data_IF_218486252833
#
_entry.id   IF_218486252833
#
_cell.length_a   1.000
_cell.length_b   1.000
_cell.length_c   1.000
_cell.angle_alpha   90.00
_cell.angle_beta   90.00
_cell.angle_gamma   90.00
#
_symmetry.space_group_name_H-M   'P 1'
#
loop_
_entity.id
_entity.type
_entity.pdbx_description
1 polymer ?
#
# COMPACT_ATOMS: atom_id res chain seq x y z
N UNK A 1 -47.27 -33.90 -23.61
CA UNK A 1 -48.12 -35.30 -24.88
C UNK A 1 -46.52 -35.26 -25.96
N UNK A 2 -45.63 -36.19 -25.56
CA UNK A 2 -44.96 -37.13 -26.39
C UNK A 2 -44.19 -36.59 -27.46
N UNK A 3 -43.35 -37.86 -28.30
CA UNK A 3 -42.11 -38.35 -27.14
C UNK A 3 -40.70 -38.34 -28.17
N UNK A 4 -39.99 -39.02 -27.56
CA UNK A 4 -38.53 -39.37 -28.14
C UNK A 4 -38.57 -40.57 -29.34
N UNK A 5 -37.81 -40.70 -29.87
CA UNK A 5 -37.60 -42.15 -30.14
C UNK A 5 -36.10 -42.44 -30.04
N UNK A 6 -35.75 -43.29 -29.61
CA UNK A 6 -34.89 -44.53 -29.47
C UNK A 6 -33.58 -44.92 -30.85
N UNK A 7 -32.78 -45.49 -30.09
CA UNK A 7 -31.83 -46.44 -30.51
C UNK A 7 -32.06 -47.32 -32.14
N UNK A 8 -31.36 -47.22 -32.78
CA UNK A 8 -30.96 -48.96 -32.95
C UNK A 8 -29.65 -48.80 -33.72
N UNK A 9 -29.16 -50.36 -32.83
CA UNK A 9 -27.90 -51.18 -32.94
C UNK A 9 -27.73 -52.03 -34.50
N UNK A 10 -27.02 -52.07 -34.95
CA UNK A 10 -26.35 -53.57 -35.77
C UNK A 10 -25.49 -53.08 -36.89
N UNK A 11 -24.22 -53.67 -36.37
CA UNK A 11 -23.46 -54.96 -37.28
C UNK A 11 -23.03 -55.32 -38.43
N UNK A 12 -21.74 -54.89 -39.17
CA UNK A 12 -21.97 -56.06 -39.96
C UNK A 12 -20.44 -55.95 -39.51
N UNK A 13 -20.08 -57.59 -40.08
CA UNK A 13 -18.88 -58.35 -40.10
C UNK A 13 -18.11 -58.48 -41.19
N UNK A 14 -17.33 -58.53 -41.96
CA UNK A 14 -16.67 -58.83 -43.31
C UNK A 14 -14.95 -59.20 -43.15
N UNK A 15 -14.50 -60.27 -42.72
CA UNK A 15 -13.81 -61.29 -43.19
C UNK A 15 -12.66 -60.94 -43.57
N UNK A 16 -11.13 -61.46 -42.98
CA UNK A 16 -9.76 -62.14 -43.40
C UNK A 16 -9.80 -62.15 -45.51
N UNK A 17 -8.54 -61.55 -45.48
CA UNK A 17 -7.53 -62.84 -46.36
C UNK A 17 -6.63 -62.63 -45.49
N UNK A 18 -5.55 -63.47 -45.66
CA UNK A 18 -4.05 -63.17 -45.29
C UNK A 18 -3.18 -63.61 -46.40
N UNK A 19 -2.33 -62.71 -46.10
CA UNK A 19 -1.14 -63.16 -47.43
C UNK A 19 0.60 -62.90 -46.36
N UNK A 20 0.74 -64.05 -46.27
CA UNK A 20 2.80 -64.07 -45.40
C UNK A 20 3.24 -63.61 -46.42
N UNK A 21 4.07 -62.55 -45.92
CA UNK A 21 5.48 -62.05 -46.20
C UNK A 21 6.39 -62.50 -45.54
N UNK A 22 7.57 -63.11 -45.38
CA UNK A 22 8.77 -63.23 -44.66
C UNK A 22 9.45 -62.11 -44.90
N UNK A 23 9.49 -61.61 -43.97
CA UNK A 23 10.34 -60.30 -43.79
C UNK A 23 11.88 -60.62 -42.82
N UNK A 24 12.95 -60.83 -43.31
CA UNK A 24 14.20 -60.91 -42.68
C UNK A 24 14.31 -60.11 -41.44
N UNK A 25 14.26 -60.29 -40.48
CA UNK A 25 14.80 -59.56 -39.06
C UNK A 25 16.32 -59.26 -39.44
N UNK A 26 16.50 -58.31 -39.80
CA UNK A 26 18.00 -57.42 -39.62
C UNK A 26 18.02 -56.94 -38.24
N UNK A 27 19.13 -57.38 -37.04
CA UNK A 27 19.36 -56.98 -35.67
C UNK A 27 19.39 -55.76 -35.62
N UNK A 28 18.74 -54.43 -35.33
CA UNK A 28 19.24 -53.39 -35.02
C UNK A 28 19.85 -53.16 -34.08
N UNK A 29 21.83 -53.12 -33.78
CA UNK A 29 21.94 -52.40 -32.66
C UNK A 29 21.52 -51.42 -31.73
N UNK A 30 21.20 -51.77 -30.54
CA UNK A 30 21.08 -50.40 -29.06
C UNK A 30 21.73 -49.43 -29.82
N UNK A 31 20.81 -47.96 -30.17
CA UNK A 31 21.60 -46.94 -30.01
C UNK A 31 21.22 -46.32 -29.08
N UNK A 32 22.17 -45.96 -28.23
CA UNK A 32 22.38 -45.68 -26.66
C UNK A 32 21.60 -44.24 -27.09
N UNK A 33 20.94 -43.92 -26.00
CA UNK A 33 19.86 -42.60 -25.94
C UNK A 33 20.89 -41.81 -25.37
N UNK A 34 21.28 -40.53 -25.47
CA UNK A 34 21.93 -39.45 -24.99
C UNK A 34 20.63 -38.91 -23.80
N UNK A 35 21.78 -39.09 -22.50
CA UNK A 35 20.34 -38.10 -21.76
C UNK A 35 20.22 -36.81 -22.30
N UNK A 36 18.79 -36.62 -22.03
CA UNK A 36 18.35 -35.42 -22.24
C UNK A 36 18.53 -34.37 -21.66
N UNK A 37 18.94 -33.25 -21.80
CA UNK A 37 19.15 -32.28 -20.92
C UNK A 37 17.79 -31.62 -20.58
N UNK A 38 17.77 -31.70 -19.41
CA UNK A 38 16.40 -31.06 -18.96
C UNK A 38 16.46 -29.44 -19.05
N UNK A 39 15.95 -28.76 -19.79
CA UNK A 39 15.65 -27.39 -19.89
C UNK A 39 15.74 -26.94 -18.53
N UNK A 40 16.06 -26.16 -18.07
CA UNK A 40 16.39 -25.01 -16.92
C UNK A 40 14.75 -25.10 -16.42
N UNK A 41 14.11 -25.68 -15.81
CA UNK A 41 13.00 -24.87 -14.94
C UNK A 41 12.97 -23.58 -15.51
N UNK A 42 11.81 -22.52 -15.74
CA UNK A 42 11.81 -21.35 -15.16
C UNK A 42 11.71 -20.71 -14.17
N UNK A 43 12.59 -19.99 -13.87
CA UNK A 43 12.89 -19.20 -12.05
C UNK A 43 11.42 -18.80 -11.49
N UNK A 44 11.04 -19.78 -10.75
CA UNK A 44 9.62 -18.94 -10.10
C UNK A 44 9.37 -17.66 -10.07
N UNK A 45 8.45 -16.64 -10.12
CA UNK A 45 9.04 -15.17 -10.18
C UNK A 45 8.56 -14.83 -8.47
N UNK A 46 9.80 -13.63 -8.41
CA UNK A 46 10.81 -13.80 -7.03
C UNK A 46 9.07 -13.29 -6.33
N UNK A 47 8.81 -13.60 -5.12
CA UNK A 47 7.74 -13.46 -4.43
C UNK A 47 7.76 -11.63 -4.00
N UNK A 48 6.34 -10.87 -4.33
CA UNK A 48 6.49 -9.60 -4.21
C UNK A 48 6.63 -9.46 -2.66
N UNK A 49 7.46 -8.17 -2.05
CA UNK A 49 8.05 -8.03 -0.54
C UNK A 49 7.35 -6.58 -0.41
N UNK A 50 6.56 -6.94 0.69
CA UNK A 50 6.16 -5.55 1.13
C UNK A 50 7.49 -4.12 1.13
N UNK A 51 7.19 -2.93 0.68
CA UNK A 51 7.90 -1.78 0.99
C UNK A 51 8.13 -1.24 2.51
N UNK A 52 8.29 -1.72 3.14
CA UNK A 52 8.78 -0.89 4.58
C UNK A 52 9.18 0.26 4.18
N UNK A 53 8.77 1.19 5.51
CA UNK A 53 9.09 2.66 6.03
C UNK A 53 9.04 2.63 7.38
N UNK A 54 9.14 3.92 7.90
CA UNK A 54 9.09 4.18 9.46
C UNK A 54 8.57 5.27 9.41
N UNK A 55 8.29 6.04 10.13
CA UNK A 55 7.79 7.40 10.61
C UNK A 55 8.93 8.29 11.67
N UNK A 56 9.45 9.19 11.09
CA UNK A 56 10.84 9.92 11.27
C UNK A 56 10.25 10.37 13.02
N UNK A 57 9.52 11.21 13.43
CA UNK A 57 8.96 11.77 14.52
C UNK A 57 8.90 11.00 15.51
N UNK A 58 8.74 10.12 15.59
CA UNK A 58 8.89 8.70 16.95
C UNK A 58 10.07 8.93 17.48
N UNK A 59 11.38 8.75 16.43
CA UNK A 59 13.05 8.75 16.43
C UNK A 59 13.42 9.99 16.82
N UNK A 60 12.62 11.00 16.96
CA UNK A 60 13.65 12.60 17.17
C UNK A 60 14.63 12.36 17.84
N UNK A 61 14.77 11.75 19.02
CA UNK A 61 16.01 11.22 19.93
C UNK A 61 16.91 10.64 19.53
N UNK A 62 16.99 10.45 18.36
CA UNK A 62 18.08 9.78 17.62
C UNK A 62 18.55 10.66 16.49
N UNK A 63 19.89 10.90 16.24
CA UNK A 63 20.27 11.58 15.16
C UNK A 63 19.90 11.17 14.24
N UNK A 64 19.29 11.49 12.94
CA UNK A 64 18.59 11.09 11.77
C UNK A 64 19.91 10.04 11.17
N UNK A 65 21.17 10.67 10.71
CA UNK A 65 22.35 9.87 10.16
C UNK A 65 22.12 8.29 10.65
N UNK A 66 22.56 8.41 11.95
CA UNK A 66 22.52 7.29 12.99
C UNK A 66 21.74 6.47 12.93
N UNK A 67 19.73 7.34 12.88
CA UNK A 67 19.12 6.28 12.48
C UNK A 67 18.52 5.84 11.35
N UNK A 68 19.35 6.74 10.06
CA UNK A 68 19.02 5.97 9.26
C UNK A 68 19.97 4.59 8.91
N UNK A 69 21.07 4.91 9.31
CA UNK A 69 22.12 3.16 9.67
C UNK A 69 21.54 1.91 10.14
N UNK A 70 20.64 3.02 11.51
CA UNK A 70 20.06 1.75 12.26
C UNK A 70 19.05 0.84 11.64
N UNK A 71 18.15 1.70 11.00
CA UNK A 71 16.96 1.27 10.23
C UNK A 71 17.26 0.37 8.86
N UNK A 72 18.23 1.10 8.14
CA UNK A 72 18.75 0.04 6.93
C UNK A 72 19.02 -0.96 7.17
N UNK A 73 19.56 -1.40 8.38
CA UNK A 73 20.48 -2.61 9.12
C UNK A 73 19.50 -3.54 9.29
N UNK A 74 17.73 -3.60 9.77
CA UNK A 74 17.14 -4.18 9.82
C UNK A 74 16.16 -4.23 8.62
N UNK A 75 16.09 -4.01 7.39
CA UNK A 75 15.78 -4.24 6.25
C UNK A 75 14.64 -3.26 5.86
N UNK A 76 14.37 -1.92 7.15
CA UNK A 76 13.72 -0.63 6.18
C UNK A 76 14.59 -0.09 5.25
N UNK A 77 13.35 0.18 4.19
CA UNK A 77 13.73 0.71 2.95
C UNK A 77 13.39 2.25 2.51
N UNK A 78 12.56 2.82 3.46
CA UNK A 78 12.09 4.75 3.80
C UNK A 78 12.30 4.99 4.80
N UNK A 79 12.40 6.19 4.66
CA UNK A 79 12.13 7.13 6.30
C UNK A 79 10.45 8.27 5.67
N UNK A 80 9.81 8.02 6.35
CA UNK A 80 8.05 8.97 6.59
C UNK A 80 8.38 9.95 7.54
N UNK A 81 7.60 10.83 6.19
CA UNK A 81 7.73 12.69 7.59
C UNK A 81 9.35 12.83 7.57
N UNK A 82 9.70 13.84 6.89
CA UNK A 82 10.78 14.00 6.99
C UNK A 82 10.80 15.44 6.03
N UNK A 83 11.58 16.52 6.78
CA UNK A 83 11.76 17.87 6.50
C UNK A 83 12.18 18.24 5.45
N UNK A 84 12.42 19.39 4.62
CA UNK A 84 12.84 19.75 3.66
C UNK A 84 14.52 19.32 3.78
N UNK A 85 14.93 19.88 4.58
CA UNK A 85 16.38 19.50 4.96
C UNK A 85 16.67 17.98 5.44
N UNK A 86 16.17 17.73 5.46
CA UNK A 86 16.34 15.74 5.83
C UNK A 86 16.12 15.35 4.70
N UNK A 87 15.32 15.44 3.70
CA UNK A 87 14.95 14.77 2.53
C UNK A 87 15.86 13.72 1.86
N UNK A 88 17.48 14.75 1.83
CA UNK A 88 18.67 13.94 0.59
C UNK A 88 19.22 13.47 2.24
N UNK A 89 19.17 12.76 3.18
CA UNK A 89 19.54 12.56 4.35
C UNK A 89 19.62 10.79 4.11
N UNK A 90 18.79 10.05 3.97
CA UNK A 90 18.42 8.51 4.00
C UNK A 90 19.24 8.01 2.59
N UNK A 91 19.13 8.68 1.34
CA UNK A 91 20.10 8.69 0.24
C UNK A 91 21.62 7.77 0.41
N UNK A 92 22.05 8.61 1.70
CA UNK A 92 23.48 8.00 1.94
C UNK A 92 23.69 6.66 2.37
N UNK A 93 22.57 6.04 2.91
CA UNK A 93 22.19 5.12 3.53
C UNK A 93 21.08 3.61 2.89
N UNK A 94 20.98 4.31 1.30
CA UNK A 94 20.36 3.20 0.60
C UNK A 94 18.70 3.23 0.30
N UNK A 95 18.41 4.49 1.51
CA UNK A 95 17.01 4.60 1.84
C UNK A 95 16.50 5.76 1.30
N UNK A 96 15.27 6.02 0.69
CA UNK A 96 14.66 6.68 0.52
C UNK A 96 13.34 7.41 1.70
N UNK A 97 12.83 8.98 1.31
CA UNK A 97 12.23 9.16 1.90
C UNK A 97 10.93 8.56 1.37
N UNK A 98 10.06 8.04 1.71
CA UNK A 98 8.36 7.88 1.34
C UNK A 98 7.49 8.79 1.53
N UNK A 99 7.53 9.46 2.04
CA UNK A 99 6.29 10.28 2.51
C UNK A 99 7.06 11.91 3.28
N UNK A 100 6.22 13.08 2.58
CA UNK A 100 6.88 14.45 2.50
C UNK A 100 5.67 14.99 3.96
N UNK A 101 6.43 15.48 4.79
CA UNK A 101 5.55 16.40 5.18
C UNK A 101 4.57 17.41 4.70
N UNK A 102 3.27 17.78 4.68
CA UNK A 102 2.53 18.54 3.12
C UNK A 102 3.41 20.16 4.18
N UNK A 103 2.45 21.66 3.32
CA UNK A 103 2.36 22.61 3.91
C UNK A 103 2.27 23.32 5.30
N UNK A 104 3.06 24.06 5.38
CA UNK A 104 3.16 24.62 7.12
C UNK A 104 2.26 24.73 7.60
N UNK A 105 1.25 25.42 6.61
CA UNK A 105 -0.27 25.78 7.00
C UNK A 105 -1.02 24.55 7.44
N UNK A 106 -1.26 23.60 6.47
CA UNK A 106 -1.75 22.32 6.66
C UNK A 106 -1.31 22.01 7.78
N UNK A 107 -2.26 21.59 8.91
CA UNK A 107 -2.00 20.77 10.15
C UNK A 107 -3.40 19.86 10.55
N UNK A 108 -3.04 19.04 11.34
CA UNK A 108 -4.32 18.04 12.00
C UNK A 108 -5.49 18.90 11.98
N UNK A 109 -5.44 20.13 12.81
CA UNK A 109 -6.55 20.50 12.96
C UNK A 109 -6.88 21.87 12.48
N UNK A 110 -6.15 22.28 11.30
CA UNK A 110 -6.84 23.24 10.66
C UNK A 110 -6.18 22.78 9.16
N UNK A 111 -7.03 22.24 8.11
CA UNK A 111 -7.29 21.28 6.94
C UNK A 111 -8.17 21.69 6.20
N UNK A 112 -8.18 21.18 5.00
CA UNK A 112 -8.92 21.19 3.76
C UNK A 112 -10.51 21.53 3.70
N UNK A 113 -11.18 21.06 4.99
CA UNK A 113 -12.40 21.51 5.23
C UNK A 113 -12.62 22.56 5.44
N UNK A 114 -12.16 23.17 5.39
CA UNK A 114 -12.01 25.14 5.53
C UNK A 114 -11.75 26.01 3.88
N UNK A 115 -12.26 26.08 3.54
CA UNK A 115 -12.22 27.11 2.55
C UNK A 115 -11.58 28.23 2.86
N UNK A 116 -11.24 28.92 3.63
CA UNK A 116 -10.48 29.99 4.21
C UNK A 116 -8.99 29.39 4.41
N UNK A 117 -9.06 28.13 4.29
CA UNK A 117 -7.50 27.76 4.48
C UNK A 117 -6.45 27.36 3.12
N UNK A 118 -7.68 27.44 1.38
CA UNK A 118 -6.80 26.85 0.61
C UNK A 118 -6.13 27.74 -0.38
N UNK A 119 -6.45 29.11 -0.12
CA UNK A 119 -5.37 29.85 -0.67
C UNK A 119 -3.83 29.84 -0.35
N UNK A 120 -3.68 29.77 1.01
CA UNK A 120 -2.24 29.74 1.64
C UNK A 120 -2.27 28.10 1.48
N UNK A 121 -2.65 27.30 1.05
CA UNK A 121 -2.21 25.66 1.18
C UNK A 121 -2.23 25.78 -0.70
N UNK A 122 -2.80 26.56 -1.47
CA UNK A 122 -2.54 25.98 -2.76
C UNK A 122 -1.13 26.49 -3.03
N UNK A 123 -1.00 28.04 -2.87
CA UNK A 123 0.11 29.03 -2.75
C UNK A 123 1.64 28.01 -2.29
N UNK A 124 1.56 27.14 -1.34
CA UNK A 124 2.26 26.61 -0.34
C UNK A 124 2.81 25.23 -1.58
N UNK A 125 1.74 24.54 -1.77
CA UNK A 125 1.96 23.54 -2.53
C UNK A 125 1.96 23.90 -3.90
N UNK A 126 2.30 24.69 -4.79
CA UNK A 126 2.84 25.31 -5.65
C UNK A 126 4.29 25.37 -5.73
N UNK A 127 4.91 25.86 -4.45
CA UNK A 127 5.91 26.09 -3.95
C UNK A 127 6.98 24.54 -3.45
N UNK A 128 6.19 23.76 -2.69
CA UNK A 128 6.50 22.53 -1.96
C UNK A 128 6.40 21.55 -3.26
N UNK A 129 5.42 21.31 -3.81
CA UNK A 129 5.31 19.79 -4.95
C UNK A 129 6.62 19.58 -5.44
N UNK A 130 7.08 20.49 -7.11
CA UNK A 130 8.11 20.35 -7.32
C UNK A 130 9.47 20.07 -6.65
N UNK A 131 9.64 20.53 -5.50
CA UNK A 131 10.59 20.27 -4.69
C UNK A 131 10.70 18.84 -3.93
N UNK A 132 9.47 18.53 -3.84
CA UNK A 132 9.15 17.25 -3.87
C UNK A 132 9.06 16.33 -4.39
N UNK A 133 9.23 16.36 -5.93
CA UNK A 133 9.19 15.62 -7.25
C UNK A 133 10.66 15.74 -7.06
N UNK A 134 11.54 16.08 -7.38
CA UNK A 134 13.08 16.84 -7.75
C UNK A 134 13.79 15.77 -6.56
N UNK A 135 13.35 15.56 -5.36
CA UNK A 135 13.97 15.10 -4.22
C UNK A 135 13.61 13.14 -4.58
N UNK A 136 12.51 13.11 -5.04
CA UNK A 136 12.03 11.14 -6.27
C UNK A 136 11.17 11.68 -4.47
N UNK A 137 10.92 11.95 -3.85
CA UNK A 137 9.70 11.35 -2.99
C UNK A 137 8.03 11.35 -3.69
N UNK A 138 7.77 10.13 -3.43
CA UNK A 138 6.41 10.07 -4.41
C UNK A 138 5.21 10.55 -3.92
N UNK A 139 5.04 10.94 -2.20
CA UNK A 139 3.95 10.99 -0.81
C UNK A 139 4.30 12.03 -0.62
N UNK A 140 3.13 13.42 -0.59
CA UNK A 140 3.15 14.33 0.65
C UNK A 140 1.66 14.13 1.41
N UNK A 141 1.78 13.97 3.01
CA UNK A 141 0.63 13.81 3.56
C UNK A 141 -0.77 15.29 3.41
N UNK A 142 -1.70 15.58 3.77
CA UNK A 142 -2.24 16.34 3.95
C UNK A 142 -3.98 16.26 4.67
N UNK A 143 -4.14 16.92 5.10
CA UNK A 143 -5.49 16.49 6.20
C UNK A 143 -6.41 17.00 5.96
N UNK A 144 -7.57 17.33 6.57
CA UNK A 144 -8.87 17.21 6.30
C UNK A 144 -9.45 18.77 7.62
N UNK A 145 -9.04 18.69 8.78
CA UNK A 145 -8.74 19.50 9.82
C UNK A 145 -9.90 19.13 10.67
N UNK A 146 -10.47 19.81 11.89
CA UNK A 146 -11.18 19.84 13.00
C UNK A 146 -12.81 19.93 12.39
N UNK A 147 -13.81 19.34 12.94
CA UNK A 147 -15.03 19.83 12.22
C UNK A 147 -15.65 21.12 12.35
N UNK A 148 -15.08 21.64 13.83
CA UNK A 148 -15.62 22.87 14.70
C UNK A 148 -16.84 23.46 14.10
N UNK A 149 -18.06 22.14 14.41
CA UNK A 149 -19.34 22.07 14.20
C UNK A 149 -19.85 22.44 13.04
N UNK A 150 -18.94 22.44 11.72
CA UNK A 150 -19.54 22.16 10.99
C UNK A 150 -19.82 20.40 10.34
N UNK A 151 -21.03 20.53 9.64
CA UNK A 151 -21.02 19.39 8.91
C UNK A 151 -20.39 18.61 8.20
N UNK A 152 -20.42 17.40 7.99
CA UNK A 152 -19.35 16.42 7.15
C UNK A 152 -19.79 16.76 5.67
N UNK A 153 -20.49 16.84 4.79
CA UNK A 153 -21.40 17.21 3.75
C UNK A 153 -20.80 18.51 3.47
N UNK A 154 -20.55 19.35 3.98
CA UNK A 154 -19.67 20.58 3.81
C UNK A 154 -18.73 20.65 4.05
N UNK A 155 -17.81 19.79 4.83
CA UNK A 155 -16.53 20.07 5.53
C UNK A 155 -16.11 18.39 4.31
N UNK A 156 -16.45 17.72 2.96
CA UNK A 156 -16.36 17.03 2.27
C UNK A 156 -16.06 17.60 0.72
N UNK A 157 -17.42 18.67 0.44
CA UNK A 157 -17.50 19.43 -0.91
C UNK A 157 -16.30 20.59 -0.49
N UNK A 158 -15.40 21.18 0.83
CA UNK A 158 -14.62 21.78 0.86
C UNK A 158 -13.11 21.32 0.49
N UNK A 159 -12.85 19.91 0.90
CA UNK A 159 -12.12 19.20 0.79
C UNK A 159 -11.53 18.70 -0.82
N UNK A 160 -13.00 18.75 -1.27
CA UNK A 160 -13.32 18.36 -2.76
C UNK A 160 -12.56 19.71 -3.05
N UNK A 161 -13.11 21.10 -3.19
CA UNK A 161 -12.74 22.22 -3.31
C UNK A 161 -11.42 22.45 -3.41
N UNK A 162 -10.48 22.47 -2.38
CA UNK A 162 -9.28 22.63 -2.09
C UNK A 162 -8.39 21.93 -2.77
N UNK A 163 -8.85 20.43 -3.09
CA UNK A 163 -8.10 19.59 -3.41
C UNK A 163 -7.73 19.60 -5.41
N UNK A 164 -9.04 20.05 -5.72
CA UNK A 164 -9.13 20.06 -6.97
C UNK A 164 -8.15 21.31 -7.92
N UNK A 165 -7.92 22.13 -6.85
CA UNK A 165 -6.34 23.65 -6.90
C UNK A 165 -5.15 22.80 -7.27
N UNK A 166 -5.11 21.76 -6.58
CA UNK A 166 -3.39 21.58 -6.88
C UNK A 166 -3.45 20.03 -7.34
N UNK A 167 -4.56 19.59 -7.46
CA UNK A 167 -4.25 17.97 -8.57
C UNK A 167 -3.60 17.75 -9.25
N UNK A 168 -4.04 18.79 -10.20
CA UNK A 168 -3.25 19.08 -11.77
C UNK A 168 -1.89 19.33 -11.77
N UNK A 169 -1.19 19.98 -11.07
CA UNK A 169 -0.17 20.40 -10.32
C UNK A 169 0.20 18.93 -9.74
N UNK A 170 0.16 18.40 -8.80
CA UNK A 170 0.18 16.94 -8.16
C UNK A 170 0.73 15.73 -9.37
N UNK A 171 -0.49 15.62 -10.46
CA UNK A 171 -0.14 14.80 -11.62
C UNK A 171 0.94 15.08 -12.58
N UNK A 172 0.75 16.56 -12.78
CA UNK A 172 2.11 17.12 -13.52
C UNK A 172 3.57 16.42 -12.73
N UNK A 173 3.78 16.96 -11.73
CA UNK A 173 5.23 16.68 -11.05
C UNK A 173 5.51 15.12 -9.90
N UNK A 174 3.98 14.41 -10.63
CA UNK A 174 3.87 12.98 -10.31
C UNK A 174 4.19 12.67 -8.56
N UNK A 175 3.32 13.78 -8.05
CA UNK A 175 3.43 13.69 -6.41
C UNK A 175 2.54 13.15 -6.16
N UNK A 176 1.74 11.99 -5.14
CA UNK A 176 0.38 11.96 -4.06
C UNK A 176 0.39 12.21 -3.34
N UNK A 177 -0.96 13.26 -3.33
CA UNK A 177 -1.13 13.93 -1.95
C UNK A 177 -2.07 12.54 -1.21
N UNK A 178 -1.68 12.57 -0.21
CA UNK A 178 -1.76 11.39 0.58
C UNK A 178 -2.85 11.84 2.08
N UNK A 179 -4.11 11.86 1.35
CA UNK A 179 -5.54 12.25 2.57
C UNK A 179 -5.59 11.49 3.80
N UNK A 180 -5.20 11.60 4.98
CA UNK A 180 -4.97 10.70 6.27
C UNK A 180 -6.07 10.69 6.67
N UNK A 181 -6.29 9.37 7.08
CA UNK A 181 -7.56 8.75 7.73
C UNK A 181 -7.48 8.76 9.37
N UNK A 182 -7.43 9.80 9.95
CA UNK A 182 -7.27 9.44 11.64
C UNK A 182 -8.81 9.27 12.27
N UNK A 183 -8.79 9.01 13.83
CA UNK A 183 -9.89 8.71 14.64
C UNK A 183 -9.84 9.86 15.88
N UNK A 184 -11.21 9.90 15.23
CA UNK A 184 -11.53 11.04 16.42
C UNK A 184 -12.47 10.67 17.91
N UNK A 185 -12.62 9.23 18.25
CA UNK A 185 -13.17 8.89 19.53
C UNK A 185 -11.95 9.07 20.60
N UNK A 186 -10.39 8.78 20.00
CA UNK A 186 -9.44 8.76 20.95
C UNK A 186 -8.30 9.69 21.22
N UNK A 187 -7.86 10.08 19.77
CA UNK A 187 -6.31 10.52 19.87
C UNK A 187 -6.85 12.39 18.92
N UNK A 188 -7.81 12.30 18.18
CA UNK A 188 -7.55 13.59 17.16
C UNK A 188 -9.56 14.03 17.63
N UNK A 189 -9.77 14.44 18.78
CA UNK A 189 -10.63 14.71 19.40
C UNK A 189 -11.30 15.82 17.84
N UNK A 190 -12.86 15.76 17.14
CA UNK A 190 -13.23 16.37 16.44
C UNK A 190 -12.68 16.57 15.18
N UNK A 191 -12.05 15.55 14.25
CA UNK A 191 -11.34 15.66 13.21
C UNK A 191 -12.47 15.13 12.18
N UNK A 192 -12.04 15.61 10.90
CA UNK A 192 -13.42 15.27 10.18
C UNK A 192 -13.43 14.35 9.28
N UNK A 193 -12.11 13.27 8.65
CA UNK A 193 -11.98 12.32 8.09
C UNK A 193 -11.73 11.40 9.08
N UNK A 194 -12.68 10.84 9.41
CA UNK A 194 -13.00 9.65 10.45
C UNK A 194 -13.52 8.94 10.07
N UNK A 195 -13.62 8.49 9.27
CA UNK A 195 -14.36 7.29 8.57
C UNK A 195 -13.74 6.89 7.09
N UNK A 196 -14.16 5.70 6.82
CA UNK A 196 -13.41 5.22 5.67
C UNK A 196 -14.50 6.10 4.11
N UNK A 197 -16.12 6.16 4.00
CA UNK A 197 -16.73 7.12 3.35
C UNK A 197 -16.31 8.62 3.05
N UNK A 198 -16.17 9.05 3.86
CA UNK A 198 -15.44 10.64 4.12
C UNK A 198 -14.32 10.71 2.98
N UNK A 199 -13.02 9.57 3.47
CA UNK A 199 -12.06 9.84 2.28
C UNK A 199 -12.46 9.35 0.83
N UNK A 200 -13.40 8.35 0.50
CA UNK A 200 -13.82 7.87 -0.75
C UNK A 200 -14.40 8.89 -1.53
N UNK A 201 -15.34 9.60 -0.72
CA UNK A 201 -15.84 10.91 -1.47
C UNK A 201 -15.43 11.87 -1.71
N UNK A 202 -14.62 12.07 -1.41
CA UNK A 202 -13.41 13.29 -1.13
C UNK A 202 -12.33 12.62 -2.96
N UNK A 203 -12.07 11.43 -2.86
CA UNK A 203 -10.98 11.17 -3.69
C UNK A 203 -11.90 10.83 -5.33
N UNK A 204 -13.05 10.36 -5.05
CA UNK A 204 -13.91 9.97 -5.98
C UNK A 204 -13.91 11.45 -6.59
N UNK A 205 -14.29 12.48 -6.07
CA UNK A 205 -15.21 13.42 -6.49
C UNK A 205 -13.83 14.17 -7.18
N UNK A 206 -12.79 14.33 -6.30
CA UNK A 206 -11.52 15.01 -7.22
C UNK A 206 -11.14 14.37 -8.48
N UNK A 207 -11.47 13.09 -8.63
CA UNK A 207 -11.02 12.34 -9.65
C UNK A 207 -9.60 12.07 -10.39
N UNK A 208 -8.81 12.51 -9.38
CA UNK A 208 -7.36 12.55 -9.67
C UNK A 208 -6.94 11.45 -9.41
N UNK A 209 -5.95 11.07 -9.82
CA UNK A 209 -4.62 9.38 -9.60
C UNK A 209 -4.10 9.56 -8.36
N UNK A 210 -3.42 11.01 -8.21
CA UNK A 210 -2.51 11.82 -7.13
C UNK A 210 -3.30 12.30 -6.10
N UNK A 211 -4.71 11.78 -5.93
CA UNK A 211 -5.12 11.78 -5.03
C UNK A 211 -5.90 10.95 -3.91
N UNK A 212 -5.45 10.68 -3.02
CA UNK A 212 -5.21 9.44 -2.32
C UNK A 212 -5.52 9.07 -0.98
N UNK A 213 -5.79 7.84 -0.21
CA UNK A 213 -6.08 8.17 1.06
C UNK A 213 -4.66 7.51 1.72
N UNK A 214 -4.13 8.08 2.84
CA UNK A 214 -3.23 7.71 3.86
C UNK A 214 -4.25 6.94 4.85
N UNK A 215 -4.27 5.49 4.63
CA UNK A 215 -4.85 4.25 5.37
C UNK A 215 -4.08 3.96 6.33
N UNK A 216 -4.29 5.08 7.53
CA UNK A 216 -3.57 4.78 8.83
C UNK A 216 -4.55 3.17 9.87
N UNK A 217 -3.78 1.78 9.48
CA UNK A 217 -4.76 0.28 10.24
C UNK A 217 -5.10 1.54 11.75
N UNK A 218 -4.13 1.37 12.50
CA UNK A 218 -4.16 2.05 13.47
C UNK A 218 -5.42 2.61 13.89
N UNK A 219 -5.66 3.65 13.25
CA UNK A 219 -6.79 4.76 12.88
C UNK A 219 -8.29 4.41 12.73
N UNK A 220 -8.06 3.50 11.45
CA UNK A 220 -9.25 3.00 11.62
C UNK A 220 -9.92 1.63 11.81
N UNK A 221 -8.91 0.78 12.52
CA UNK A 221 -9.57 0.17 13.60
C UNK A 221 -10.10 0.23 14.38
N UNK A 222 -9.88 1.35 15.75
CA UNK A 222 -10.42 2.57 16.41
C UNK A 222 -11.98 2.80 16.10
N UNK A 223 -11.86 3.33 14.60
CA UNK A 223 -13.29 4.01 14.27
C UNK A 223 -14.20 2.94 13.58
N UNK A 224 -14.01 2.10 12.84
CA UNK A 224 -14.72 1.05 11.96
C UNK A 224 -14.60 -0.04 11.91
N UNK A 225 -13.30 -0.28 12.15
CA UNK A 225 -12.42 -2.49 12.10
C UNK A 225 -12.57 -2.82 10.71
N UNK A 226 -12.77 -4.36 10.41
CA UNK A 226 -12.94 -4.77 9.42
C UNK A 226 -11.84 -4.59 8.33
N UNK A 227 -10.68 -4.39 8.56
CA UNK A 227 -9.02 -3.75 8.30
C UNK A 227 -8.98 -4.19 6.75
N UNK A 228 -9.44 -5.52 6.47
CA UNK A 228 -8.97 -6.48 5.71
C UNK A 228 -9.45 -6.24 4.21
N UNK A 229 -10.74 -6.16 4.31
CA UNK A 229 -11.89 -6.36 3.94
C UNK A 229 -12.30 -4.68 3.33
N UNK A 230 -12.09 -3.73 3.94
CA UNK A 230 -11.86 -2.15 3.77
C UNK A 230 -10.90 -2.10 2.77
N UNK A 231 -9.69 -2.50 3.05
CA UNK A 231 -8.75 -2.26 2.29
C UNK A 231 -8.41 -2.95 0.89
N UNK A 232 -8.91 -4.17 0.72
CA UNK A 232 -9.19 -4.83 -0.12
C UNK A 232 -10.42 -4.20 -1.11
N UNK A 233 -11.41 -3.33 -0.84
CA UNK A 233 -12.62 -3.49 -1.74
C UNK A 233 -12.24 -1.86 -1.86
N UNK A 234 -11.07 -1.10 -1.57
CA UNK A 234 -10.85 0.03 -1.92
C UNK A 234 -9.58 0.42 -1.93
N UNK A 235 -8.18 -0.42 -2.42
CA UNK A 235 -6.75 -0.19 -2.15
C UNK A 235 -6.66 0.43 -3.54
N UNK A 236 -7.65 0.57 -4.32
CA UNK A 236 -7.56 1.37 -6.01
C UNK A 236 -7.45 3.27 -5.04
N UNK A 237 -7.99 3.36 -3.97
CA UNK A 237 -7.84 4.65 -3.84
C UNK A 237 -7.33 5.03 -2.01
N UNK A 238 -6.34 3.96 -2.26
CA UNK A 238 -4.89 3.85 -0.79
C UNK A 238 -3.92 4.03 -1.35
N UNK A 239 -2.91 5.18 -1.31
CA UNK A 239 -2.06 5.64 -1.71
C UNK A 239 -0.46 5.36 -0.44
N UNK A 240 -1.10 4.97 0.36
CA UNK A 240 0.09 4.89 1.92
C UNK A 240 -0.52 3.49 3.12
N UNK A 241 0.00 3.37 3.35
CA UNK A 241 -0.27 2.93 4.67
C UNK A 241 0.61 3.32 5.90
N UNK A 242 -0.20 3.32 7.42
CA UNK A 242 0.51 3.53 8.35
C UNK A 242 0.02 2.23 9.34
N UNK A 243 1.12 1.94 10.16
CA UNK A 243 0.77 0.87 11.14
C UNK A 243 1.01 1.29 12.83
N UNK A 244 0.13 0.32 13.50
CA UNK A 244 0.17 0.73 15.05
C UNK A 244 -0.98 0.00 15.71
N UNK A 245 -0.34 -0.25 16.38
CA UNK A 245 -0.93 -2.05 17.93
C UNK A 245 -2.15 -0.67 18.59
N UNK A 246 -2.97 -1.47 18.39
CA UNK A 246 -4.73 -1.30 19.40
C UNK A 246 -5.02 -2.23 20.19
N UNK A 247 -4.97 -1.29 22.13
CA UNK A 247 -4.76 0.45 21.86
C UNK A 247 -3.64 0.86 22.22
N UNK A 248 -4.06 2.01 21.86
CA UNK A 248 -2.83 3.01 22.44
C UNK A 248 -2.04 3.19 21.85
N UNK A 249 -1.65 3.21 20.14
CA UNK A 249 -0.52 3.14 19.25
C UNK A 249 0.55 2.83 19.56
N UNK A 250 1.08 1.15 20.13
CA UNK A 250 1.88 0.94 20.87
C UNK A 250 2.20 0.08 19.75
N UNK A 251 3.74 -1.18 20.11
CA UNK A 251 4.22 -1.94 19.29
C UNK A 251 3.19 -2.96 18.55
N UNK A 252 3.39 -3.65 17.55
CA UNK A 252 2.14 -4.16 16.40
C UNK A 252 2.34 -5.64 16.43
N UNK A 253 3.08 -5.76 17.94
CA UNK A 253 3.32 -7.47 18.62
C UNK A 253 2.18 -8.37 18.91
N UNK A 254 2.47 -9.46 19.86
CA UNK A 254 0.94 -10.25 20.25
C UNK A 254 0.47 -9.31 21.42
N UNK A 255 0.63 -8.64 21.78
CA UNK A 255 0.08 -7.59 23.05
C UNK A 255 -1.10 -6.84 22.42
N UNK A 256 -1.81 -6.56 21.26
CA UNK A 256 -2.19 -5.67 20.54
C UNK A 256 -3.43 -6.60 20.06
N UNK A 257 -5.00 -5.89 19.29
CA UNK A 257 -5.31 -7.14 18.97
C UNK A 257 -5.46 -7.02 17.52
N UNK A 258 -4.89 -6.26 16.55
CA UNK A 258 -4.40 -6.31 15.07
C UNK A 258 -3.53 -7.39 14.56
N UNK A 259 -3.74 -8.54 14.05
CA UNK A 259 -3.36 -9.51 13.74
C UNK A 259 -2.13 -8.78 12.02
N UNK A 260 -1.51 -8.01 12.18
CA UNK A 260 -0.54 -7.42 11.20
C UNK A 260 -0.02 -8.73 9.93
N UNK A 261 0.32 -9.77 10.66
CA UNK A 261 0.86 -10.38 9.73
C UNK A 261 -0.13 -10.93 8.54
N UNK A 262 -1.50 -11.09 8.82
CA UNK A 262 -3.00 -11.46 7.88
C UNK A 262 -3.29 -10.14 6.98
N UNK A 263 -2.99 -8.71 7.80
CA UNK A 263 -2.70 -7.65 6.77
C UNK A 263 -1.89 -7.30 6.07
N UNK A 264 -0.53 -7.29 6.50
CA UNK A 264 0.41 -7.06 5.07
C UNK A 264 -0.02 -8.49 4.10
N UNK A 265 -0.33 -10.18 4.33
CA UNK A 265 -0.23 -10.83 3.44
C UNK A 265 -1.74 -10.26 2.30
N UNK A 266 -2.76 -9.56 3.20
CA UNK A 266 -3.55 -8.49 2.33
C UNK A 266 -3.39 -7.83 1.61
N UNK A 267 -2.22 -7.28 1.96
CA UNK A 267 -1.72 -5.63 1.13
C UNK A 267 -1.09 -6.81 -0.34
N UNK A 268 -0.42 -7.63 0.10
CA UNK A 268 0.42 -8.10 -0.94
C UNK A 268 -0.54 -8.70 -2.20
N UNK A 269 -1.48 -9.45 -1.55
CA UNK A 269 -2.58 -10.00 -2.66
C UNK A 269 -3.23 -8.39 -3.70
N UNK A 270 -3.10 -7.63 -3.35
CA UNK A 270 -3.57 -6.52 -4.12
C UNK A 270 -2.17 -6.14 -5.01
N UNK A 271 -3.23 -4.82 -6.04
CA UNK A 271 -2.21 -4.65 -7.29
C UNK A 271 -0.95 -3.16 -6.14
N UNK A 272 -1.29 -3.08 -4.88
CA UNK A 272 -0.37 -1.96 -4.35
C UNK A 272 1.15 -2.35 -3.93
N UNK A 273 1.83 -1.11 -4.67
CA UNK A 273 3.71 -1.19 -5.00
C UNK A 273 3.96 0.22 -3.60
N UNK A 274 3.60 0.27 -2.65
CA UNK A 274 3.69 1.43 -2.34
C UNK A 274 4.39 1.31 -0.84
N UNK A 275 4.31 2.33 -0.19
CA UNK A 275 5.29 1.58 1.14
C UNK A 275 3.65 1.52 2.02
N UNK A 276 4.18 0.62 3.50
CA UNK A 276 3.43 0.78 4.94
C UNK A 276 4.53 1.12 6.00
N UNK A 277 4.34 2.17 6.85
CA UNK A 277 5.01 2.80 7.23
C UNK A 277 4.68 2.38 9.07
N UNK A 278 5.44 2.27 9.54
CA UNK A 278 5.50 1.84 10.86
C UNK A 278 5.28 3.34 11.62
N UNK A 279 4.41 3.35 12.46
CA UNK A 279 3.76 4.84 13.37
C UNK A 279 2.81 4.37 14.14
N UNK A 280 4.26 3.99 15.10
CA UNK A 280 3.41 3.54 17.15
C UNK A 280 4.76 3.60 17.59
N UNK A 281 4.48 3.99 19.22
CA UNK A 281 4.80 4.06 19.93
C UNK A 281 5.68 3.07 20.90
N UNK A 282 7.03 3.09 20.64
CA UNK A 282 7.70 1.72 21.43
C UNK A 282 7.93 1.26 22.90
N UNK A 283 6.94 0.63 23.08
CA UNK A 283 7.40 -0.09 24.67
C UNK A 283 8.76 -0.13 25.29
N UNK A 284 9.53 -0.25 24.61
CA UNK A 284 10.80 -0.77 24.78
C UNK A 284 11.88 0.06 24.14
N UNK A 285 13.51 -0.72 23.66
CA UNK A 285 14.10 -0.44 22.94
C UNK A 285 13.52 -0.11 21.46
N UNK A 286 13.79 1.10 20.88
CA UNK A 286 13.64 1.35 19.56
C UNK A 286 13.26 0.97 18.32
N UNK A 287 14.28 0.43 17.85
CA UNK A 287 14.87 -0.41 17.16
C UNK A 287 15.06 -1.68 17.16
N UNK A 288 15.08 -2.37 18.48
CA UNK A 288 14.65 -4.05 18.77
C UNK A 288 13.27 -4.19 18.25
N UNK A 289 12.24 -2.97 18.84
CA UNK A 289 10.68 -3.59 18.27
C UNK A 289 10.73 -3.22 17.41
N UNK A 290 11.29 -1.70 16.29
CA UNK A 290 10.83 -1.89 14.98
C UNK A 290 11.15 -3.27 13.78
N UNK A 291 12.68 -3.90 14.62
CA UNK A 291 13.29 -4.74 14.04
C UNK A 291 12.12 -6.38 14.06
N UNK A 292 11.10 -6.47 15.36
CA UNK A 292 10.07 -7.53 15.35
C UNK A 292 9.10 -6.80 14.30
N UNK A 293 8.41 -5.47 14.60
CA UNK A 293 7.76 -4.97 13.55
C UNK A 293 8.43 -5.61 11.74
N UNK A 294 8.86 -5.34 11.83
CA UNK A 294 9.44 -5.49 10.29
C UNK A 294 9.29 -7.21 10.22
N UNK A 295 10.31 -7.61 10.91
CA UNK A 295 10.15 -9.57 10.95
C UNK A 295 8.59 -10.22 10.87
N UNK A 296 7.70 -9.18 11.81
CA UNK A 296 6.01 -9.91 11.26
C UNK A 296 5.62 -9.35 10.07
N UNK A 297 5.95 -8.22 9.55
CA UNK A 297 5.40 -7.76 8.22
C UNK A 297 6.38 -8.33 6.87
N UNK A 298 7.36 -8.87 6.89
CA UNK A 298 7.72 -9.69 5.95
C UNK A 298 7.19 -11.13 6.22
N UNK A 299 6.07 -11.30 5.03
CA UNK A 299 4.77 -12.23 4.87
C UNK A 299 5.43 -13.06 3.76
#
# INVERSE_FOLDING_TARGET
MNPEPALDRRTLLAAAASSLALTTVRAQTPQQQEPRQQDPKPAEPAKKKLRQSVCRWIYNGIPLEQFCEQVAAIGITAIDLLTPNEWQVPKKFGLVCSMAYGPKSMQINHGLNRTEHHDQFVTECEALLPRIADAGIPNMIVFSGNRGGQDDATGIQNCITGLKRVAELAEKVGVTLCFEYLNSKVDHKDYAFDKMAYGLEVCRAVASKRVKILYDIYHAQIMEGDVIRTLRDHIEHIGHFHTGGVPGRRDIDDTQELNYAAICRAILETPYDGFVAHEYLPKGDPIATLAKAVKLCDV
#
